data_IF_470289799973
#
_entry.id   IF_470289799973
#
_cell.length_a   1.000
_cell.length_b   1.000
_cell.length_c   1.000
_cell.angle_alpha   90.00
_cell.angle_beta   90.00
_cell.angle_gamma   90.00
#
_symmetry.space_group_name_H-M   'P 1'
#
loop_
_entity.id
_entity.type
_entity.pdbx_description
1 polymer ?
#
# COMPACT_ATOMS: atom_id res chain seq x y z
N UNK A 1 -16.92 -11.08 30.98
CA UNK A 1 -16.77 -10.02 31.92
C UNK A 1 -17.46 -8.91 30.61
N UNK A 2 -18.23 -8.24 31.70
CA UNK A 2 -18.94 -6.82 30.88
C UNK A 2 -18.71 -6.03 31.81
N UNK A 3 -18.40 -4.82 31.22
CA UNK A 3 -18.29 -3.54 31.83
C UNK A 3 -18.91 -1.98 30.68
N UNK A 4 -19.12 -0.92 32.06
CA UNK A 4 -19.52 0.40 30.90
C UNK A 4 -17.92 1.14 30.49
N UNK A 5 -17.82 1.49 29.61
CA UNK A 5 -17.30 2.44 29.37
C UNK A 5 -17.56 3.81 28.93
N UNK A 6 -17.22 4.74 29.54
CA UNK A 6 -17.68 6.15 29.14
C UNK A 6 -16.82 6.89 27.86
N UNK A 7 -17.58 7.61 27.47
CA UNK A 7 -16.82 8.11 26.21
C UNK A 7 -17.76 9.67 26.29
N UNK A 8 -17.03 10.82 25.99
CA UNK A 8 -17.23 11.81 25.99
C UNK A 8 -17.34 12.51 24.48
N UNK A 9 -18.60 13.21 24.56
CA UNK A 9 -18.87 13.63 22.80
C UNK A 9 -19.29 15.04 23.32
N UNK A 10 -19.37 15.66 22.05
CA UNK A 10 -19.53 16.92 21.64
C UNK A 10 -20.72 17.38 21.02
N UNK A 11 -22.27 17.59 20.94
CA UNK A 11 -23.12 17.70 20.30
C UNK A 11 -23.63 18.44 20.64
N UNK A 12 -24.07 19.66 19.42
CA UNK A 12 -24.59 20.95 19.89
C UNK A 12 -23.84 22.15 20.86
N UNK A 13 -22.55 22.11 20.99
CA UNK A 13 -21.96 22.66 22.04
C UNK A 13 -22.30 22.11 23.19
N UNK A 14 -23.24 21.08 23.69
CA UNK A 14 -22.76 20.26 24.89
C UNK A 14 -21.69 18.92 24.60
N UNK A 15 -21.20 18.46 26.31
CA UNK A 15 -20.65 17.88 26.56
C UNK A 15 -21.59 16.51 27.10
N UNK A 16 -22.17 15.18 25.97
CA UNK A 16 -22.47 14.05 26.63
C UNK A 16 -21.61 13.37 27.29
N UNK A 17 -21.90 12.68 28.18
CA UNK A 17 -21.28 11.05 28.57
C UNK A 17 -21.87 9.87 28.24
N UNK A 18 -21.42 9.52 26.92
CA UNK A 18 -22.24 8.32 26.81
C UNK A 18 -21.86 6.75 26.95
N UNK A 19 -22.50 6.19 27.93
CA UNK A 19 -22.02 4.83 28.18
C UNK A 19 -21.91 3.57 27.29
N UNK A 20 -20.96 2.85 26.80
CA UNK A 20 -20.55 1.77 25.71
C UNK A 20 -20.70 0.59 26.67
N UNK A 21 -21.41 -0.92 26.89
CA UNK A 21 -21.16 -2.08 26.86
C UNK A 21 -20.46 -2.71 26.11
N UNK A 22 -19.45 -2.81 27.08
CA UNK A 22 -18.26 -3.66 26.71
C UNK A 22 -18.23 -5.02 27.23
N UNK A 23 -18.17 -6.29 26.50
CA UNK A 23 -17.79 -7.60 27.28
C UNK A 23 -16.19 -8.15 26.46
N UNK A 24 -15.24 -8.65 27.88
CA UNK A 24 -14.22 -8.93 27.77
C UNK A 24 -14.52 -10.19 28.07
N UNK A 25 -13.54 -11.27 27.36
CA UNK A 25 -13.67 -13.07 27.69
C UNK A 25 -11.66 -13.32 27.97
N UNK A 26 -11.70 -12.96 29.41
CA UNK A 26 -10.03 -13.33 29.39
C UNK A 26 -9.17 -14.59 28.54
N UNK A 27 -10.54 -15.65 28.76
CA UNK A 27 -9.92 -16.88 27.80
C UNK A 27 -9.22 -16.95 26.87
N UNK A 28 -10.19 -16.15 26.21
CA UNK A 28 -9.60 -16.13 24.29
C UNK A 28 -9.18 -14.69 24.17
N UNK A 29 -9.11 -13.78 25.16
CA UNK A 29 -9.02 -12.40 25.00
C UNK A 29 -9.69 -11.83 23.66
N UNK A 30 -11.13 -12.48 23.58
CA UNK A 30 -11.69 -11.75 22.65
C UNK A 30 -12.78 -10.20 23.68
N UNK A 31 -12.45 -9.42 22.98
CA UNK A 31 -13.89 -7.80 23.23
C UNK A 31 -14.70 -7.54 22.64
N UNK A 32 -15.71 -7.29 22.77
CA UNK A 32 -16.76 -6.79 22.23
C UNK A 32 -17.48 -5.51 22.46
N UNK A 33 -17.46 -4.72 21.82
CA UNK A 33 -18.45 -3.38 22.30
C UNK A 33 -19.74 -3.22 21.35
N UNK A 34 -20.60 -2.75 22.09
CA UNK A 34 -21.83 -2.33 21.13
C UNK A 34 -21.95 -1.40 20.03
N UNK A 35 -21.00 -0.69 20.57
CA UNK A 35 -20.78 0.28 19.23
C UNK A 35 -20.53 -0.44 17.63
N UNK A 36 -19.87 -1.70 17.72
CA UNK A 36 -20.04 -2.52 16.84
C UNK A 36 -18.88 -2.21 15.19
N UNK A 37 -17.79 -1.72 15.57
CA UNK A 37 -16.88 -0.51 14.64
C UNK A 37 -16.12 -2.18 14.56
N UNK A 38 -15.30 -2.84 15.35
CA UNK A 38 -14.72 -3.57 14.76
C UNK A 38 -15.46 -4.83 14.03
N UNK A 39 -16.69 -4.95 14.03
CA UNK A 39 -17.72 -6.14 13.23
C UNK A 39 -17.94 -5.28 12.11
N UNK A 40 -17.72 -3.72 12.01
CA UNK A 40 -18.25 -3.16 10.72
C UNK A 40 -16.66 -2.82 9.92
N UNK A 41 -16.29 -2.02 10.36
CA UNK A 41 -14.54 -1.96 10.25
C UNK A 41 -13.28 -2.26 9.66
N UNK A 42 -13.25 -3.20 10.79
CA UNK A 42 -12.51 -4.34 11.35
C UNK A 42 -11.35 -3.42 11.95
N UNK A 43 -11.77 -2.63 12.78
CA UNK A 43 -11.19 -1.68 13.34
C UNK A 43 -11.34 -1.90 15.14
N UNK A 44 -10.32 -2.25 15.99
CA UNK A 44 -10.94 -1.92 17.26
C UNK A 44 -11.27 -0.31 17.87
N UNK A 45 -12.07 -0.13 18.36
CA UNK A 45 -12.87 0.85 19.08
C UNK A 45 -12.02 0.78 20.26
N UNK A 46 -12.32 2.84 20.51
CA UNK A 46 -11.42 3.17 21.76
C UNK A 46 -11.81 2.48 23.18
N UNK A 47 -13.10 1.92 23.11
CA UNK A 47 -14.00 1.76 23.88
C UNK A 47 -13.03 0.32 24.68
N UNK A 48 -13.40 -0.71 23.21
CA UNK A 48 -12.51 -2.05 23.25
C UNK A 48 -11.04 -1.75 24.10
N UNK A 49 -10.24 -1.19 23.25
CA UNK A 49 -8.77 -0.72 23.59
C UNK A 49 -8.29 0.18 25.64
N UNK A 50 -10.04 0.63 26.05
CA UNK A 50 -9.57 1.15 26.96
C UNK A 50 -9.71 -0.17 28.22
N UNK A 51 -10.40 -1.41 27.67
CA UNK A 51 -10.69 -2.48 28.47
C UNK A 51 -9.62 -3.03 27.98
N UNK A 52 -8.66 -3.41 27.59
CA UNK A 52 -7.63 -3.98 27.56
C UNK A 52 -6.42 -3.87 28.91
N UNK A 53 -6.24 -2.31 28.76
CA UNK A 53 -5.39 -2.07 29.75
C UNK A 53 -5.56 -2.77 31.36
N UNK A 54 -6.91 -2.54 31.98
CA UNK A 54 -7.04 -3.25 33.39
C UNK A 54 -6.84 -4.56 33.23
N UNK A 55 -6.58 -5.17 32.43
CA UNK A 55 -6.80 -6.95 32.14
C UNK A 55 -5.35 -7.18 31.60
N UNK A 56 -4.27 -6.29 31.60
CA UNK A 56 -2.42 -6.15 31.69
C UNK A 56 -2.48 -6.67 29.96
N UNK A 57 -3.92 -6.50 28.81
CA UNK A 57 -3.60 -6.92 27.34
C UNK A 57 -2.61 -6.36 26.72
N UNK A 58 -1.59 -6.23 27.12
CA UNK A 58 -0.78 -4.70 25.98
C UNK A 58 -0.75 -5.79 24.34
N UNK A 59 -0.73 -6.23 23.80
CA UNK A 59 -0.42 -6.59 22.42
C UNK A 59 -1.84 -6.75 21.85
N UNK A 60 -2.72 -6.08 20.99
CA UNK A 60 -3.34 -6.65 20.48
C UNK A 60 -3.53 -7.93 20.46
N UNK A 61 -4.53 -8.94 20.45
CA UNK A 61 -4.82 -10.18 20.00
C UNK A 61 -4.76 -10.67 18.63
N UNK A 62 -4.41 -11.44 17.80
CA UNK A 62 -3.98 -11.91 16.71
C UNK A 62 -5.41 -11.81 15.56
N UNK A 63 -6.51 -12.38 16.89
CA UNK A 63 -8.13 -12.33 15.95
C UNK A 63 -8.19 -10.80 15.39
N UNK A 64 -7.97 -9.55 16.06
CA UNK A 64 -8.07 -8.69 15.80
C UNK A 64 -7.03 -7.73 14.66
N UNK A 65 -6.03 -8.83 14.22
CA UNK A 65 -5.13 -8.12 13.06
C UNK A 65 -5.72 -8.58 11.42
N UNK A 66 -6.00 -7.81 11.52
CA UNK A 66 -6.76 -8.53 9.76
C UNK A 66 -5.87 -8.30 8.63
N UNK A 67 -5.93 -8.88 7.91
CA UNK A 67 -5.01 -9.18 6.71
C UNK A 67 -4.86 -7.44 6.06
N UNK A 68 -5.79 -6.72 5.67
CA UNK A 68 -5.90 -5.53 5.61
C UNK A 68 -4.66 -4.65 6.51
N UNK A 69 -4.70 -4.87 7.39
CA UNK A 69 -3.94 -3.86 8.35
C UNK A 69 -2.41 -4.89 8.53
N UNK A 70 -2.66 -6.08 8.40
CA UNK A 70 -1.20 -6.89 8.61
C UNK A 70 0.24 -6.37 7.68
N UNK A 71 1.13 -6.26 8.08
CA UNK A 71 2.94 -5.79 7.54
C UNK A 71 2.81 -6.88 6.85
N UNK A 72 2.43 -7.94 7.09
CA UNK A 72 3.13 -9.05 6.46
C UNK A 72 2.13 -9.21 4.63
N UNK A 73 1.79 -8.54 4.06
CA UNK A 73 0.72 -8.06 3.00
C UNK A 73 2.02 -7.88 2.22
N UNK A 74 2.16 -8.48 1.03
CA UNK A 74 2.87 -7.66 -0.13
C UNK A 74 1.87 -6.98 -0.83
N UNK A 75 1.29 -5.52 -0.63
CA UNK A 75 0.70 -4.65 -1.06
C UNK A 75 1.31 -4.20 -2.52
N UNK A 76 0.24 -4.99 -3.13
CA UNK A 76 0.44 -4.88 -4.88
C UNK A 76 0.05 -3.47 -4.74
N UNK A 77 1.20 -1.98 -4.98
CA UNK A 77 0.97 -0.97 -4.49
C UNK A 77 -0.24 -0.58 -6.43
N UNK A 78 -1.33 -0.86 -6.19
CA UNK A 78 -1.81 -0.17 -7.49
C UNK A 78 -1.84 1.28 -7.09
N UNK A 79 -0.73 1.59 -8.40
CA UNK A 79 -0.91 2.71 -8.37
C UNK A 79 -2.15 4.03 -8.34
N UNK A 80 -2.19 4.70 -7.44
CA UNK A 80 -3.08 5.55 -7.32
C UNK A 80 -2.84 6.99 -7.47
N UNK A 81 -3.81 7.16 -8.93
CA UNK A 81 -3.64 7.88 -9.49
C UNK A 81 -3.89 9.70 -8.37
N UNK A 82 -2.69 10.07 -8.26
CA UNK A 82 -2.53 11.16 -7.22
C UNK A 82 -3.13 12.61 -8.73
N UNK A 83 -3.79 13.84 -8.37
CA UNK A 83 -4.34 14.98 -8.20
C UNK A 83 -3.72 15.83 -9.45
N UNK A 84 -1.78 15.53 -9.22
CA UNK A 84 -0.74 15.72 -10.22
C UNK A 84 -0.14 15.14 -11.52
N UNK A 85 -1.27 14.02 -11.76
CA UNK A 85 -1.19 13.09 -12.59
C UNK A 85 -1.74 13.75 -14.30
N UNK A 86 -2.81 14.93 -13.81
CA UNK A 86 -3.59 15.09 -14.64
C UNK A 86 -3.35 16.30 -15.62
N UNK A 87 -2.33 16.82 -15.02
CA UNK A 87 -1.62 18.07 -15.70
C UNK A 87 0.13 17.72 -16.58
N UNK A 88 0.05 16.47 -16.69
CA UNK A 88 1.30 15.92 -17.11
C UNK A 88 1.14 15.31 -18.77
N UNK A 89 -0.39 15.36 -19.50
CA UNK A 89 -0.55 14.17 -20.09
C UNK A 89 0.13 13.97 -21.26
N UNK A 90 1.76 14.25 -21.49
CA UNK A 90 1.93 13.51 -22.37
C UNK A 90 1.80 11.88 -22.99
N UNK A 91 2.27 11.59 -23.93
CA UNK A 91 1.89 10.30 -24.39
C UNK A 91 3.54 9.52 -23.50
N UNK A 92 4.90 10.15 -24.10
CA UNK A 92 5.90 10.06 -23.19
C UNK A 92 5.86 9.85 -21.61
N UNK A 93 4.98 10.54 -21.22
CA UNK A 93 4.74 10.54 -19.39
C UNK A 93 3.60 9.44 -18.86
N UNK A 94 3.02 9.10 -19.90
CA UNK A 94 1.97 7.69 -19.71
C UNK A 94 2.94 6.68 -19.95
N UNK A 95 3.76 6.94 -20.94
CA UNK A 95 4.30 5.36 -20.97
C UNK A 95 5.74 4.82 -19.59
N UNK A 96 6.23 6.31 -19.50
CA UNK A 96 7.06 6.62 -18.43
C UNK A 96 6.52 5.31 -17.07
N UNK A 97 5.61 6.17 -17.08
CA UNK A 97 4.51 5.73 -15.82
C UNK A 97 4.37 4.38 -15.12
N UNK A 98 3.36 4.00 -16.60
CA UNK A 98 3.65 2.46 -16.50
C UNK A 98 4.43 1.61 -16.45
N UNK A 99 5.90 2.21 -17.20
CA UNK A 99 7.25 1.16 -17.01
C UNK A 99 7.60 1.11 -15.32
N UNK A 100 7.58 2.62 -14.98
CA UNK A 100 7.63 2.44 -13.42
C UNK A 100 7.03 1.49 -12.66
N UNK A 101 5.35 1.51 -12.88
CA UNK A 101 4.64 0.54 -12.13
C UNK A 101 4.92 -0.94 -12.43
N UNK A 102 5.23 -1.25 -13.36
CA UNK A 102 5.46 -2.60 -14.01
C UNK A 102 6.77 -3.50 -13.64
N UNK A 103 7.90 -2.56 -13.28
CA UNK A 103 9.08 -2.48 -12.63
C UNK A 103 9.12 -2.48 -11.37
N UNK A 104 7.97 -1.58 -10.50
CA UNK A 104 7.96 -1.37 -9.06
C UNK A 104 7.35 -3.11 -9.17
N UNK A 105 6.41 -3.66 -9.28
CA UNK A 105 5.83 -4.70 -9.38
C UNK A 105 6.05 -6.02 -9.42
N UNK A 106 7.22 -6.23 -10.45
CA UNK A 106 8.11 -7.42 -10.77
C UNK A 106 9.27 -7.14 -9.59
N UNK A 107 10.32 -5.78 -8.94
CA UNK A 107 10.68 -5.96 -7.99
C UNK A 107 10.57 -5.97 -6.64
N UNK A 108 9.17 -5.91 -6.53
CA UNK A 108 8.07 -6.30 -5.51
C UNK A 108 8.24 -8.03 -4.82
N UNK A 109 8.15 -8.95 -5.84
CA UNK A 109 8.19 -9.95 -5.80
C UNK A 109 9.09 -10.76 -5.44
N UNK A 110 10.93 -10.29 -6.05
CA UNK A 110 12.09 -10.83 -5.45
C UNK A 110 12.93 -10.63 -4.78
N UNK A 111 12.74 -8.68 -4.40
CA UNK A 111 13.21 -8.58 -3.63
C UNK A 111 13.53 -9.02 -1.88
N UNK A 112 12.54 -10.11 -1.62
CA UNK A 112 13.10 -10.84 -0.59
C UNK A 112 14.03 -12.28 -0.53
N UNK A 113 14.27 -12.19 -1.59
CA UNK A 113 15.45 -13.07 -1.93
C UNK A 113 16.75 -12.70 -2.75
N UNK A 114 17.76 -12.70 -2.38
CA UNK A 114 19.21 -12.18 -2.71
C UNK A 114 19.73 -12.74 -3.88
N UNK A 115 19.19 -14.03 -4.39
CA UNK A 115 19.90 -14.37 -5.33
C UNK A 115 18.75 -14.25 -6.69
N UNK A 116 17.50 -13.83 -6.17
CA UNK A 116 16.85 -13.33 -6.73
C UNK A 116 17.12 -11.67 -7.17
N UNK A 117 17.26 -11.09 -6.43
CA UNK A 117 17.43 -9.80 -6.44
C UNK A 117 18.47 -9.44 -7.26
N UNK A 118 20.11 -10.16 -7.15
CA UNK A 118 20.92 -9.97 -8.12
C UNK A 118 20.75 -10.56 -9.56
N UNK A 119 19.92 -11.55 -9.48
CA UNK A 119 19.15 -12.13 -11.38
C UNK A 119 18.22 -10.81 -11.93
N UNK A 120 17.45 -10.47 -11.12
CA UNK A 120 17.05 -8.99 -11.41
C UNK A 120 17.36 -8.09 -11.56
N UNK A 121 18.56 -7.73 -11.13
CA UNK A 121 19.48 -6.69 -11.60
C UNK A 121 20.30 -6.79 -12.87
N UNK A 122 20.68 -8.26 -13.26
CA UNK A 122 21.27 -8.62 -14.32
C UNK A 122 20.46 -8.06 -15.57
N UNK A 123 19.06 -8.57 -15.03
CA UNK A 123 18.54 -8.52 -16.82
C UNK A 123 18.31 -7.18 -16.83
N UNK A 124 18.26 -6.43 -15.78
CA UNK A 124 17.91 -5.13 -16.04
C UNK A 124 18.66 -4.86 -16.91
N UNK A 125 19.94 -4.76 -16.34
CA UNK A 125 21.18 -3.99 -16.91
C UNK A 125 21.59 -4.56 -18.79
N UNK A 126 21.18 -5.76 -18.66
CA UNK A 126 21.10 -6.46 -20.29
C UNK A 126 19.79 -6.01 -20.94
N UNK A 127 18.73 -5.29 -20.67
CA UNK A 127 17.95 -4.74 -21.04
C UNK A 127 18.02 -3.24 -21.79
N UNK A 128 18.84 -3.08 -20.57
CA UNK A 128 19.67 -1.12 -20.69
C UNK A 128 20.37 -1.39 -22.15
N UNK A 129 21.19 -2.86 -21.73
CA UNK A 129 22.69 -2.89 -23.08
C UNK A 129 22.00 -2.94 -24.54
N UNK A 130 20.79 -3.72 -24.04
CA UNK A 130 19.91 -4.41 -25.38
C UNK A 130 19.27 -2.56 -26.09
N UNK A 131 19.01 -1.70 -25.39
CA UNK A 131 18.03 -0.48 -25.52
C UNK A 131 19.18 0.60 -26.39
N UNK A 132 19.84 0.20 -25.25
CA UNK A 132 21.43 1.61 -26.12
C UNK A 132 22.03 1.16 -27.79
N UNK A 133 21.93 -0.32 -27.63
CA UNK A 133 22.40 -0.37 -29.12
C UNK A 133 21.68 -0.51 -30.28
N UNK A 134 20.24 -0.74 -29.91
CA UNK A 134 18.76 -0.81 -30.84
C UNK A 134 18.83 1.31 -30.97
N UNK A 135 19.00 2.30 -30.02
CA UNK A 135 18.88 3.70 -30.15
C UNK A 135 20.40 3.87 -30.93
N UNK A 136 21.21 3.27 -31.08
CA UNK A 136 22.78 3.68 -31.82
C UNK A 136 22.57 3.52 -33.34
N UNK A 137 22.22 2.05 -33.49
CA UNK A 137 21.58 1.71 -34.89
C UNK A 137 20.41 2.41 -35.24
N UNK A 138 19.52 2.90 -34.83
CA UNK A 138 18.44 3.69 -35.26
C UNK A 138 18.93 5.15 -35.64
N UNK A 139 19.83 5.55 -34.72
CA UNK A 139 20.53 7.10 -35.34
C UNK A 139 21.10 7.06 -36.56
N UNK A 140 21.80 5.68 -36.96
CA UNK A 140 22.87 5.54 -37.83
C UNK A 140 22.19 5.77 -39.38
N UNK A 141 21.10 4.78 -39.15
CA UNK A 141 19.94 5.01 -40.74
C UNK A 141 19.00 5.98 -40.64
N UNK A 142 19.07 6.71 -39.56
CA UNK A 142 18.53 7.87 -39.99
C UNK A 142 18.83 8.83 -40.68
N UNK A 143 20.56 8.73 -40.68
CA UNK A 143 21.74 9.83 -40.73
C UNK A 143 21.63 9.15 -42.71
N UNK A 144 21.98 8.17 -43.07
CA UNK A 144 22.29 7.59 -44.28
C UNK A 144 20.98 7.74 -44.88
N UNK A 145 20.07 7.78 -44.50
CA UNK A 145 18.70 8.39 -45.30
C UNK A 145 18.04 9.42 -45.93
N UNK A 146 18.95 11.07 -44.99
CA UNK A 146 19.11 11.75 -44.89
C UNK A 146 20.06 12.16 -46.38
N UNK A 147 21.11 11.50 -46.33
CA UNK A 147 22.24 11.52 -47.64
C UNK A 147 21.76 11.33 -48.94
N UNK A 148 21.18 10.10 -48.96
CA UNK A 148 20.52 9.84 -49.49
C UNK A 148 19.18 10.69 -50.50
N UNK A 149 18.44 11.47 -49.92
CA UNK A 149 17.32 11.83 -50.79
C UNK A 149 17.94 13.38 -51.15
N UNK A 150 19.12 13.91 -50.83
CA UNK A 150 19.72 15.50 -51.36
C UNK A 150 20.55 14.70 -52.41
N UNK A 151 20.62 13.67 -53.04
CA UNK A 151 21.61 13.14 -54.30
C UNK A 151 20.76 13.05 -55.56
N UNK A 152 19.16 12.78 -55.48
CA UNK A 152 18.20 12.74 -56.35
C UNK A 152 17.60 14.07 -57.22
#
# INVERSE_FOLDING_TARGET
>A
MCMKVEEEKLVNDTIICVPYDVCFDRSTQEVRCECNIFESLGVLCCHCLAVFHPYKVYKVPTCYVLPRWSKKIKHKHTYVKSSHDVSRSDESHVAFRGLCAHLYNVAQEFVSDHDETALLYAALEETRAKLAAHCAKKRFESVVETHTSIGS
#
